data_IF_615511778347
#
_entry.id   IF_615511778347
#
_cell.length_a   1.000
_cell.length_b   1.000
_cell.length_c   1.000
_cell.angle_alpha   90.00
_cell.angle_beta   90.00
_cell.angle_gamma   90.00
#
_symmetry.space_group_name_H-M   'P 1'
#
loop_
_entity.id
_entity.type
_entity.pdbx_description
1 polymer ?
#
# COMPACT_ATOMS: atom_id res chain seq x y z
N UNK A 1 8.11 17.17 8.07
CA UNK A 1 7.00 17.09 7.19
C UNK A 1 5.30 17.61 8.43
N UNK A 2 5.05 18.33 7.04
CA UNK A 2 3.51 18.70 7.80
C UNK A 2 2.67 17.97 7.52
N UNK A 3 1.44 18.47 8.67
CA UNK A 3 0.17 17.75 8.44
C UNK A 3 -0.52 17.06 7.17
N UNK A 4 -0.52 18.31 6.39
CA UNK A 4 -1.00 18.05 4.68
C UNK A 4 -0.17 17.07 4.10
N UNK A 5 1.27 17.01 4.32
CA UNK A 5 2.11 15.75 3.72
C UNK A 5 1.69 14.83 4.09
N UNK A 6 1.56 14.74 5.41
CA UNK A 6 1.75 13.08 5.97
C UNK A 6 0.20 12.78 6.28
N UNK A 7 -0.72 13.41 6.07
CA UNK A 7 -2.35 13.09 5.27
C UNK A 7 -2.14 12.43 3.61
N UNK A 8 -1.45 13.23 2.92
CA UNK A 8 -1.34 12.78 1.87
C UNK A 8 -0.72 11.57 0.93
N UNK A 9 -0.05 10.90 2.06
CA UNK A 9 0.94 10.01 2.12
C UNK A 9 -0.05 9.03 2.36
N UNK A 10 -0.56 9.10 3.54
CA UNK A 10 -1.66 8.40 4.35
C UNK A 10 -2.55 7.70 2.88
N UNK A 11 -3.05 9.08 2.34
CA UNK A 11 -4.61 8.27 0.98
C UNK A 11 -3.65 7.89 0.37
N UNK A 12 -2.56 8.31 -0.35
CA UNK A 12 -1.73 7.69 -1.44
C UNK A 12 -1.27 6.24 -1.15
N UNK A 13 -1.30 5.65 0.34
CA UNK A 13 -1.10 4.29 0.68
C UNK A 13 -2.29 3.52 0.79
N UNK A 14 -3.35 4.27 1.63
CA UNK A 14 -4.42 3.86 1.93
C UNK A 14 -5.73 2.87 0.80
N UNK A 15 -5.24 4.00 -0.16
CA UNK A 15 -6.13 3.52 -1.38
C UNK A 15 -5.50 2.63 -2.29
N UNK A 16 -4.46 2.21 -2.49
CA UNK A 16 -3.68 1.19 -3.12
C UNK A 16 -3.93 0.18 -2.26
N UNK A 17 -3.69 -0.08 -0.95
CA UNK A 17 -3.86 -1.42 0.42
C UNK A 17 -5.00 -1.60 -0.13
N UNK A 18 -6.29 -0.80 -0.16
CA UNK A 18 -7.53 -1.78 -0.41
C UNK A 18 -7.94 -2.14 -1.62
N UNK A 19 -7.84 -1.27 -2.67
CA UNK A 19 -8.41 -1.53 -4.01
C UNK A 19 -7.19 -2.60 -4.79
N UNK A 20 -5.85 -2.49 -4.67
CA UNK A 20 -4.82 -2.97 -5.40
C UNK A 20 -4.60 -4.19 -4.30
N UNK A 21 -4.87 -4.97 -3.44
CA UNK A 21 -5.02 -5.73 -2.86
C UNK A 21 -6.02 -6.79 -3.35
N UNK A 22 -7.59 -5.91 -3.79
CA UNK A 22 -8.35 -6.60 -4.31
C UNK A 22 -7.96 -7.08 -5.95
N UNK A 23 -7.35 -5.85 -6.57
CA UNK A 23 -7.02 -6.18 -7.98
C UNK A 23 -6.16 -7.42 -7.58
N UNK A 24 -5.12 -7.80 -7.17
CA UNK A 24 -3.90 -8.73 -7.06
C UNK A 24 -4.61 -9.67 -6.55
N UNK A 25 -5.58 -9.89 -5.39
CA UNK A 25 -6.14 -11.12 -5.54
C UNK A 25 -6.84 -11.68 -6.72
N UNK A 26 -7.69 -10.94 -7.39
CA UNK A 26 -8.38 -10.99 -8.92
C UNK A 26 -7.51 -11.96 -9.68
N UNK A 27 -6.21 -10.95 -9.54
CA UNK A 27 -5.06 -11.40 -10.99
C UNK A 27 -4.80 -12.47 -11.26
N UNK A 28 -4.32 -13.49 -9.54
CA UNK A 28 -3.61 -14.58 -9.32
C UNK A 28 -4.59 -15.45 -8.38
N UNK A 29 -5.80 -15.36 -8.80
CA UNK A 29 -6.57 -16.55 -8.86
C UNK A 29 -6.75 -16.55 -7.47
N UNK A 30 -7.47 -15.87 -6.77
CA UNK A 30 -7.65 -15.64 -5.40
C UNK A 30 -6.28 -16.16 -4.42
N UNK A 31 -4.99 -16.35 -4.65
CA UNK A 31 -4.09 -16.38 -3.88
C UNK A 31 -3.65 -15.22 -2.77
N UNK A 32 -4.08 -15.52 -1.37
CA UNK A 32 -3.28 -14.59 -0.45
C UNK A 32 -2.01 -14.09 -0.41
N UNK A 33 -1.20 -15.18 -1.17
CA UNK A 33 0.31 -14.67 -1.11
C UNK A 33 1.02 -13.49 -1.41
N UNK A 34 0.31 -13.29 -3.00
CA UNK A 34 0.44 -11.73 -3.46
C UNK A 34 0.19 -11.16 -2.97
N UNK A 35 -1.29 -10.75 -2.25
CA UNK A 35 -1.64 -10.12 -1.69
C UNK A 35 -1.10 -9.37 -0.92
N UNK A 36 -0.65 -10.45 0.15
CA UNK A 36 0.56 -10.29 1.16
C UNK A 36 2.01 -9.42 0.69
N UNK A 37 2.48 -9.93 -0.71
CA UNK A 37 4.24 -8.99 -0.80
C UNK A 37 3.35 -8.18 -1.35
N UNK A 38 2.51 -7.73 -1.62
CA UNK A 38 2.35 -6.24 -2.30
C UNK A 38 1.69 -5.37 -1.23
N UNK A 39 0.81 -5.78 -0.47
CA UNK A 39 0.98 -4.77 0.50
C UNK A 39 2.12 -4.33 1.70
N UNK A 40 2.75 -5.52 1.48
CA UNK A 40 3.94 -5.56 2.28
C UNK A 40 5.36 -4.61 1.55
N UNK A 41 5.35 -4.57 0.66
CA UNK A 41 5.83 -3.51 -0.29
C UNK A 41 5.66 -2.44 -0.43
N UNK A 42 4.12 -2.05 -0.54
CA UNK A 42 3.37 -0.41 -0.05
C UNK A 42 3.96 -0.51 1.31
N UNK A 43 3.53 -0.69 1.93
CA UNK A 43 3.80 -0.29 3.38
C UNK A 43 5.52 -0.06 3.59
N UNK A 44 6.42 -0.74 3.49
CA UNK A 44 8.07 -0.57 2.84
C UNK A 44 8.25 0.73 2.28
N UNK A 45 7.39 0.76 0.90
CA UNK A 45 7.76 2.21 0.32
C UNK A 45 7.51 3.26 1.31
N UNK A 46 5.98 3.18 1.65
CA UNK A 46 5.66 4.24 2.70
C UNK A 46 7.05 4.86 3.84
N UNK A 47 6.84 3.89 4.59
CA UNK A 47 8.14 3.88 6.32
C UNK A 47 9.22 4.43 5.78
N UNK A 48 9.67 4.14 4.00
CA UNK A 48 10.94 4.55 3.75
C UNK A 48 11.08 6.23 2.98
N UNK A 49 9.51 6.61 2.49
CA UNK A 49 9.18 8.20 2.78
C UNK A 49 9.05 8.75 3.98
N UNK A 50 8.13 8.24 4.95
CA UNK A 50 8.38 8.73 6.22
C UNK A 50 9.23 8.81 6.96
N UNK A 51 10.51 8.15 7.06
CA UNK A 51 12.07 8.40 7.78
C UNK A 51 13.01 9.33 6.81
N UNK A 52 12.70 9.80 5.84
CA UNK A 52 13.12 11.10 4.56
C UNK A 52 12.39 11.90 5.38
#
# INVERSE_FOLDING_TARGET
MDKAQKAGIMIFSGVPAIMGGGIVFALFGHALLPVVIYETLLFAGVFSILRK
#
